data_IF_535373375243
#
_entry.id   IF_535373375243
#
_cell.length_a   1.000
_cell.length_b   1.000
_cell.length_c   1.000
_cell.angle_alpha   90.00
_cell.angle_beta   90.00
_cell.angle_gamma   90.00
#
_symmetry.space_group_name_H-M   'P 1'
#
loop_
_entity.id
_entity.type
_entity.pdbx_description
1 polymer ?
#
# COMPACT_ATOMS: atom_id res chain seq x y z
N UNK A 1 -9.56 -17.29 -11.66
CA UNK A 1 -9.67 -16.51 -12.98
C UNK A 1 -11.44 -16.38 -12.34
N UNK A 2 -11.89 -15.02 -12.51
CA UNK A 2 -13.14 -14.56 -12.11
C UNK A 2 -13.14 -13.06 -13.17
N UNK A 3 -14.55 -12.71 -13.70
CA UNK A 3 -14.97 -11.81 -14.63
C UNK A 3 -15.52 -10.72 -13.80
N UNK A 4 -15.15 -9.46 -13.52
CA UNK A 4 -15.61 -8.48 -12.63
C UNK A 4 -15.84 -7.46 -13.72
N UNK A 5 -17.59 -7.59 -14.30
CA UNK A 5 -18.12 -6.34 -14.48
C UNK A 5 -18.66 -4.97 -14.23
N UNK A 6 -18.34 -3.67 -14.05
CA UNK A 6 -18.44 -2.99 -13.51
C UNK A 6 -19.43 -1.95 -14.84
N UNK A 7 -20.38 -1.86 -13.76
CA UNK A 7 -21.80 -1.35 -14.80
C UNK A 7 -21.88 0.77 -14.44
N UNK A 8 -22.56 1.15 -15.26
CA UNK A 8 -22.65 2.64 -14.85
C UNK A 8 -21.34 3.19 -15.11
N UNK A 9 -20.07 2.82 -15.63
CA UNK A 9 -18.82 3.64 -15.42
C UNK A 9 -19.01 4.86 -16.17
N UNK A 10 -18.71 5.75 -15.67
CA UNK A 10 -18.52 7.61 -15.83
C UNK A 10 -17.84 7.33 -17.37
N UNK A 11 -18.27 8.15 -18.20
CA UNK A 11 -16.77 8.15 -19.61
C UNK A 11 -16.02 8.76 -19.24
N UNK A 12 -15.45 9.87 -18.85
CA UNK A 12 -14.93 10.75 -18.60
C UNK A 12 -13.33 9.59 -17.25
N UNK A 13 -13.88 8.78 -17.00
CA UNK A 13 -13.22 7.91 -16.54
C UNK A 13 -12.78 6.60 -17.01
N UNK A 14 -13.87 6.18 -18.18
CA UNK A 14 -13.38 4.60 -19.04
C UNK A 14 -12.31 5.80 -19.90
N UNK A 15 -12.60 6.90 -20.64
CA UNK A 15 -11.45 7.86 -21.51
C UNK A 15 -9.60 7.77 -20.57
N UNK A 16 -10.13 8.23 -19.56
CA UNK A 16 -8.78 8.03 -18.88
C UNK A 16 -8.12 7.18 -18.13
N UNK A 17 -8.52 5.86 -18.31
CA UNK A 17 -8.23 4.39 -18.10
C UNK A 17 -7.28 4.43 -19.26
N UNK A 18 -8.24 4.22 -20.78
CA UNK A 18 -7.54 4.32 -21.97
C UNK A 18 -6.38 5.43 -22.41
N UNK A 19 -6.17 6.45 -22.15
CA UNK A 19 -5.19 6.97 -21.89
C UNK A 19 -4.35 6.77 -20.86
N UNK A 20 -4.45 6.22 -19.82
CA UNK A 20 -3.25 5.66 -18.87
C UNK A 20 -2.72 4.54 -19.70
N UNK A 21 -3.81 3.37 -19.82
CA UNK A 21 -3.02 2.51 -20.21
C UNK A 21 -2.78 2.38 -21.80
N UNK A 22 -2.95 3.29 -22.77
CA UNK A 22 -1.55 3.70 -23.87
C UNK A 22 -0.50 3.87 -23.25
N UNK A 23 -0.32 4.70 -22.39
CA UNK A 23 1.07 5.45 -21.77
C UNK A 23 1.88 4.31 -21.16
N UNK A 24 1.08 3.66 -20.39
CA UNK A 24 1.84 2.12 -19.79
C UNK A 24 1.95 1.33 -21.04
N UNK A 25 1.56 0.98 -22.73
CA UNK A 25 1.82 0.12 -23.52
C UNK A 25 1.11 -1.08 -23.39
N UNK A 26 -0.09 -0.82 -22.60
CA UNK A 26 -1.02 -2.00 -22.09
C UNK A 26 -2.53 -2.07 -22.61
N UNK A 27 -3.25 -3.35 -22.52
CA UNK A 27 -4.88 -3.14 -22.60
C UNK A 27 -5.38 -2.30 -21.35
N UNK A 28 -6.53 -1.67 -21.62
CA UNK A 28 -7.12 -1.30 -20.95
C UNK A 28 -7.66 -2.01 -19.96
N UNK A 29 -7.93 -3.33 -19.91
CA UNK A 29 -8.20 -4.72 -18.63
C UNK A 29 -7.33 -5.03 -18.37
N UNK A 30 -5.90 -4.96 -18.27
CA UNK A 30 -4.60 -5.38 -17.92
C UNK A 30 -4.10 -3.66 -16.85
N UNK A 31 -4.88 -2.42 -17.78
CA UNK A 31 -4.43 -1.46 -16.85
C UNK A 31 -5.58 -1.14 -15.49
N UNK A 32 -6.71 -1.72 -15.51
CA UNK A 32 -7.84 -2.21 -14.68
C UNK A 32 -6.98 -3.07 -13.69
N UNK A 33 -6.58 -4.25 -13.87
CA UNK A 33 -6.14 -5.27 -13.01
C UNK A 33 -4.71 -5.04 -12.39
N UNK A 34 -4.14 -4.31 -12.75
CA UNK A 34 -2.82 -3.58 -12.08
C UNK A 34 -3.22 -2.36 -11.29
N UNK A 35 -4.02 -1.83 -11.58
CA UNK A 35 -4.77 -0.31 -10.44
C UNK A 35 -5.49 -1.16 -9.46
N UNK A 36 -6.76 -2.27 -9.56
CA UNK A 36 -6.45 -3.30 -8.43
C UNK A 36 -5.93 -3.70 -7.58
N UNK A 37 -4.51 -4.65 -8.20
CA UNK A 37 -3.42 -5.38 -7.90
C UNK A 37 -2.93 -4.40 -6.83
N UNK A 38 -2.55 -3.30 -7.31
CA UNK A 38 -1.68 -2.32 -6.90
C UNK A 38 -2.62 -1.36 -5.15
N UNK A 39 -4.06 -1.43 -5.30
CA UNK A 39 -4.74 -0.70 -4.33
C UNK A 39 -5.19 -2.28 -2.99
N UNK A 40 -5.43 -3.53 -3.65
CA UNK A 40 -5.60 -4.78 -2.52
C UNK A 40 -4.29 -4.74 -2.48
N UNK A 41 -3.45 -5.00 -3.00
CA UNK A 41 -2.04 -5.47 -2.62
C UNK A 41 -1.40 -4.55 -1.06
N UNK A 42 -1.97 -3.88 -0.42
CA UNK A 42 -1.93 -4.30 0.91
C UNK A 42 -1.47 -5.40 1.67
N UNK A 43 -0.44 -4.97 2.07
CA UNK A 43 0.60 -6.14 2.65
C UNK A 43 -0.62 -6.82 3.67
N UNK A 44 -0.13 -8.39 3.06
CA UNK A 44 -1.59 -9.22 3.46
C UNK A 44 -1.04 -8.95 5.69
N UNK A 45 -0.33 -9.16 5.61
CA UNK A 45 0.16 -8.82 7.08
C UNK A 45 0.25 -7.19 7.30
N UNK A 46 -0.42 -7.02 8.84
CA UNK A 46 0.11 -5.70 9.61
C UNK A 46 1.51 -5.88 9.89
N UNK A 47 1.99 -4.43 9.22
CA UNK A 47 3.71 -4.19 9.71
C UNK A 47 4.14 -4.98 10.78
N UNK A 48 3.38 -5.01 11.91
CA UNK A 48 3.87 -5.47 13.14
C UNK A 48 3.99 -6.57 13.43
N UNK A 49 3.05 -7.37 12.60
CA UNK A 49 2.95 -8.63 12.47
C UNK A 49 4.08 -9.44 11.91
N UNK A 50 4.60 -8.42 10.60
CA UNK A 50 5.58 -9.08 9.44
C UNK A 50 6.72 -8.64 10.23
N UNK A 51 7.03 -7.18 11.07
CA UNK A 51 8.29 -7.40 11.83
C UNK A 51 8.44 -8.60 12.56
N UNK A 52 7.41 -8.86 13.61
CA UNK A 52 7.44 -9.65 14.46
C UNK A 52 7.64 -11.08 14.02
N UNK A 53 7.14 -11.63 12.77
CA UNK A 53 8.00 -12.98 11.94
C UNK A 53 9.24 -12.69 11.88
N UNK A 54 9.51 -11.80 11.31
CA UNK A 54 11.35 -11.10 10.48
C UNK A 54 12.22 -11.41 12.31
N UNK A 55 11.61 -11.13 13.03
CA UNK A 55 12.14 -11.26 14.19
C UNK A 55 12.34 -12.49 14.75
N UNK A 56 11.10 -13.14 14.95
CA UNK A 56 11.00 -14.98 15.36
C UNK A 56 11.92 -15.31 15.14
N UNK A 57 12.81 -15.37 13.58
CA UNK A 57 13.73 -16.32 13.84
C UNK A 57 14.78 -16.18 14.34
N UNK A 58 15.55 -14.67 15.05
CA UNK A 58 16.75 -14.60 15.88
C UNK A 58 16.14 -14.59 17.50
N UNK A 59 14.88 -14.78 17.71
CA UNK A 59 14.80 -15.00 19.30
C UNK A 59 14.56 -13.88 20.20
N UNK A 60 14.46 -12.13 19.48
CA UNK A 60 14.40 -11.00 19.80
C UNK A 60 15.48 -10.62 19.61
N UNK A 61 16.13 -9.04 19.88
CA UNK A 61 17.25 -8.75 20.20
C UNK A 61 16.76 -7.78 21.20
N UNK A 62 18.24 -7.87 21.89
CA UNK A 62 18.51 -6.83 23.21
C UNK A 62 19.02 -5.14 22.48
N UNK A 63 18.12 -4.32 22.28
CA UNK A 63 18.97 -3.38 21.96
C UNK A 63 18.62 -2.11 22.88
N UNK A 64 20.72 -1.96 22.68
CA UNK A 64 21.10 -1.04 23.89
C UNK A 64 20.55 0.35 23.61
N UNK A 65 19.82 0.92 24.89
CA UNK A 65 18.91 2.07 24.21
C UNK A 65 20.10 3.04 24.44
N UNK A 66 20.19 4.14 23.87
CA UNK A 66 20.93 5.43 24.58
C UNK A 66 20.09 6.44 25.98
N UNK A 67 20.47 7.12 26.63
CA UNK A 67 19.50 8.07 27.39
C UNK A 67 19.83 8.68 26.60
N UNK A 68 17.60 9.18 26.84
CA UNK A 68 17.33 10.11 26.66
C UNK A 68 17.85 11.62 27.00
N UNK A 69 18.37 12.48 26.24
CA UNK A 69 19.06 14.06 26.56
C UNK A 69 18.29 14.91 26.54
N UNK A 70 17.45 15.18 24.89
CA UNK A 70 16.51 15.76 24.44
C UNK A 70 15.44 16.57 25.59
N UNK A 71 15.38 17.67 25.31
CA UNK A 71 13.59 17.88 25.86
C UNK A 71 12.23 17.15 25.81
N UNK A 72 11.65 17.21 25.86
CA UNK A 72 10.02 17.02 25.57
C UNK A 72 9.94 18.20 24.70
N UNK A 73 9.50 17.88 23.24
CA UNK A 73 8.51 18.40 22.23
C UNK A 73 7.62 19.35 22.64
N UNK A 74 7.51 19.95 23.05
CA UNK A 74 6.04 21.28 23.58
C UNK A 74 5.09 20.43 22.33
N UNK A 75 3.98 20.32 23.58
CA UNK A 75 2.44 19.67 22.90
C UNK A 75 1.91 20.78 23.25
N UNK A 76 0.77 21.92 22.14
CA UNK A 76 0.01 22.47 22.13
C UNK A 76 -1.44 21.75 22.59
N UNK A 77 -1.94 22.45 23.19
CA UNK A 77 -3.40 22.35 24.02
C UNK A 77 -4.16 22.93 24.13
N UNK A 78 -3.84 24.13 22.85
CA UNK A 78 -4.73 25.29 22.64
C UNK A 78 -6.73 24.49 21.81
#
# INVERSE_FOLDING_TARGET
>A
MGTLTIRQLDERTHARLRRRAAKHGRSVEAEVRAILDATVDLPKENFLLALRAAMSDIGGVDLPLDSRTDLPRSVDLS
#
